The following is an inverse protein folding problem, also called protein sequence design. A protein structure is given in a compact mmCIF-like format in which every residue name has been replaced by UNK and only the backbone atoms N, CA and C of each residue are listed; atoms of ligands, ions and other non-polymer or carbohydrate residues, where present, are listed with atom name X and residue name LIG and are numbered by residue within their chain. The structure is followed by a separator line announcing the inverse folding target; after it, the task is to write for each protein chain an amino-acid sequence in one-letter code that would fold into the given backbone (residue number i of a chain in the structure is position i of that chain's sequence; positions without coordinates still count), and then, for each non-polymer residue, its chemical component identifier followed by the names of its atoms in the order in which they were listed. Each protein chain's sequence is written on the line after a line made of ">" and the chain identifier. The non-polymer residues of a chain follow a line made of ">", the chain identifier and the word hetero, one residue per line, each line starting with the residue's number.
data_IF_958500835260
#
_entry.id   IF_958500835260
#
_cell.length_a   1.000
_cell.length_b   1.000
_cell.length_c   1.000
_cell.angle_alpha   90.00
_cell.angle_beta   90.00
_cell.angle_gamma   90.00
#
_symmetry.space_group_name_H-M   'P 1'
#
loop_
_entity.id
_entity.type
_entity.pdbx_description
1 polymer ?
#
# COMPACT_ATOMS: atom_id res chain seq x y z
N UNK A 1 8.53 -62.03 -15.63
CA UNK A 1 8.87 -61.84 -14.29
C UNK A 1 9.48 -61.39 -12.86
N UNK A 2 10.97 -61.62 -13.46
CA UNK A 2 12.13 -61.43 -12.45
C UNK A 2 11.75 -59.52 -12.84
N UNK A 3 11.86 -59.08 -14.02
CA UNK A 3 11.78 -57.46 -14.06
C UNK A 3 10.41 -56.55 -13.68
N UNK A 4 9.68 -57.60 -12.98
CA UNK A 4 8.64 -56.73 -12.39
C UNK A 4 8.44 -56.57 -11.06
N UNK A 5 9.12 -57.42 -10.50
CA UNK A 5 9.51 -57.61 -8.88
C UNK A 5 10.57 -56.65 -8.68
N UNK A 6 11.83 -56.40 -9.43
CA UNK A 6 12.86 -55.31 -9.05
C UNK A 6 12.35 -54.41 -8.82
N UNK A 7 11.35 -53.34 -10.18
CA UNK A 7 10.68 -52.33 -10.30
C UNK A 7 9.85 -52.25 -8.66
N UNK A 8 8.97 -53.41 -8.65
CA UNK A 8 8.36 -53.26 -6.90
C UNK A 8 9.54 -53.32 -5.95
N UNK A 9 10.15 -53.87 -5.81
CA UNK A 9 11.02 -53.43 -5.11
C UNK A 9 11.73 -51.88 -4.90
N UNK A 10 12.04 -51.38 -5.92
CA UNK A 10 12.83 -49.94 -6.39
C UNK A 10 11.33 -48.90 -5.81
N UNK A 11 10.47 -49.09 -6.48
CA UNK A 11 9.16 -48.46 -5.96
C UNK A 11 8.87 -48.13 -4.58
N UNK A 12 8.87 -49.55 -4.36
CA UNK A 12 8.54 -49.50 -1.85
C UNK A 12 9.74 -48.96 -1.69
N UNK A 13 11.04 -49.26 -2.00
CA UNK A 13 12.41 -48.47 -1.51
C UNK A 13 12.42 -47.20 -1.41
N UNK A 14 11.60 -46.71 -3.08
CA UNK A 14 11.61 -45.05 -3.23
C UNK A 14 10.13 -44.27 -1.88
N UNK A 15 9.20 -45.28 -2.06
CA UNK A 15 8.04 -44.52 -1.85
C UNK A 15 8.56 -45.01 0.57
N UNK A 16 9.43 -45.68 1.15
CA UNK A 16 9.69 -45.64 2.34
C UNK A 16 10.61 -44.31 2.43
N UNK A 17 11.54 -44.60 1.78
CA UNK A 17 12.60 -43.53 1.86
C UNK A 17 11.82 -42.15 1.80
N UNK A 18 10.60 -41.46 0.69
CA UNK A 18 9.90 -40.29 0.58
C UNK A 18 9.35 -39.85 2.13
N UNK A 19 8.71 -41.46 2.16
CA UNK A 19 7.60 -41.15 4.11
C UNK A 19 8.86 -40.79 5.08
N UNK A 20 10.18 -41.60 5.52
CA UNK A 20 10.90 -41.00 5.91
C UNK A 20 11.57 -40.26 5.89
N UNK A 21 11.92 -39.25 5.09
CA UNK A 21 12.18 -37.80 5.14
C UNK A 21 11.43 -36.89 5.07
N UNK A 22 9.63 -36.96 5.10
CA UNK A 22 8.74 -36.34 4.84
C UNK A 22 8.53 -36.44 7.07
N UNK A 23 8.91 -37.47 7.31
CA UNK A 23 8.43 -37.48 9.02
C UNK A 23 9.63 -37.19 9.81
N UNK A 24 11.07 -36.74 8.96
CA UNK A 24 11.87 -36.33 9.51
C UNK A 24 11.75 -35.19 9.90
N UNK A 25 11.41 -34.15 8.37
CA UNK A 25 10.80 -32.80 8.19
C UNK A 25 9.99 -32.57 9.21
N UNK A 26 8.66 -33.59 9.42
CA UNK A 26 7.81 -33.30 10.11
C UNK A 26 8.09 -32.85 11.60
N UNK A 27 9.58 -33.73 11.92
CA UNK A 27 9.87 -33.65 13.45
C UNK A 27 10.04 -32.53 13.52
N UNK A 28 11.11 -31.84 12.48
CA UNK A 28 11.90 -30.59 12.86
C UNK A 28 10.90 -29.68 13.05
N UNK A 29 10.26 -29.75 12.07
CA UNK A 29 9.02 -28.27 12.47
C UNK A 29 7.98 -28.32 13.53
N UNK A 30 7.92 -29.63 14.27
CA UNK A 30 7.29 -29.59 15.13
C UNK A 30 8.16 -28.92 16.21
N UNK A 31 9.77 -29.61 16.53
CA UNK A 31 10.24 -28.66 17.68
C UNK A 31 10.56 -27.22 17.66
N UNK A 32 10.76 -27.07 16.16
CA UNK A 32 11.10 -25.77 15.69
C UNK A 32 9.83 -24.92 16.25
N UNK A 33 8.38 -25.26 15.85
CA UNK A 33 7.06 -24.66 16.03
C UNK A 33 6.95 -24.61 17.79
N UNK A 34 7.31 -25.32 18.46
CA UNK A 34 7.16 -25.64 19.70
C UNK A 34 8.56 -24.37 20.70
N UNK A 35 9.61 -24.40 20.19
CA UNK A 35 10.65 -23.34 20.48
C UNK A 35 9.83 -22.39 20.54
N UNK A 36 9.83 -21.88 18.77
CA UNK A 36 9.01 -20.15 18.82
C UNK A 36 7.98 -20.15 19.57
N UNK A 37 7.06 -20.75 19.85
CA UNK A 37 5.74 -20.61 20.56
C UNK A 37 6.40 -20.24 21.92
N UNK A 38 7.39 -20.56 22.50
CA UNK A 38 7.57 -20.53 24.36
C UNK A 38 8.22 -19.68 24.05
N UNK A 39 8.65 -18.26 23.40
CA UNK A 39 9.54 -17.73 23.47
C UNK A 39 8.61 -16.43 23.02
N UNK A 40 7.18 -16.66 22.71
CA UNK A 40 6.66 -15.70 22.15
C UNK A 40 5.31 -15.03 23.35
N UNK A 41 5.71 -14.22 23.63
CA UNK A 41 4.71 -12.93 24.87
C UNK A 41 3.32 -12.70 23.89
N UNK A 42 2.25 -13.79 24.92
CA UNK A 42 1.15 -13.61 24.28
C UNK A 42 -0.04 -12.72 25.79
N UNK A 43 0.84 -12.85 26.10
CA UNK A 43 -0.27 -12.09 27.58
C UNK A 43 -1.07 -10.96 27.44
N UNK A 44 -0.68 -10.08 26.57
CA UNK A 44 -1.45 -8.88 25.99
C UNK A 44 -2.69 -9.05 25.07
N UNK A 45 -2.43 -10.07 24.03
CA UNK A 45 -3.65 -10.88 23.27
C UNK A 45 -4.72 -11.04 23.22
N UNK A 46 -5.95 -10.64 22.82
CA UNK A 46 -6.85 -11.31 23.30
C UNK A 46 -7.17 -12.49 22.81
N UNK A 47 -8.06 -14.14 22.77
CA UNK A 47 -8.66 -14.84 22.84
C UNK A 47 -8.39 -15.39 20.93
N UNK A 48 -8.96 -14.43 20.55
CA UNK A 48 -8.71 -15.17 19.13
C UNK A 48 -7.36 -14.45 18.64
N UNK A 49 -6.83 -13.82 19.09
CA UNK A 49 -5.34 -13.12 18.55
C UNK A 49 -4.46 -14.07 18.80
N UNK A 50 -4.50 -14.64 20.19
CA UNK A 50 -4.11 -15.56 20.45
C UNK A 50 -3.71 -17.19 19.65
N UNK A 51 -5.26 -17.37 19.21
CA UNK A 51 -5.76 -18.79 18.17
C UNK A 51 -4.85 -18.43 16.76
N UNK A 52 -5.38 -16.95 16.70
CA UNK A 52 -4.44 -16.77 15.08
C UNK A 52 -2.82 -16.83 14.93
N UNK A 53 -2.41 -16.42 16.00
CA UNK A 53 -0.77 -16.44 16.37
C UNK A 53 -0.58 -18.24 16.26
N UNK A 54 -1.00 -18.57 16.99
CA UNK A 54 -0.66 -20.23 17.00
C UNK A 54 -0.64 -20.84 15.78
N UNK A 55 -1.85 -20.66 14.94
CA UNK A 55 -1.82 -20.94 13.66
C UNK A 55 -1.17 -20.70 12.59
N UNK A 56 -0.81 -19.09 12.95
CA UNK A 56 0.65 -18.96 11.94
C UNK A 56 1.81 -19.83 12.26
N UNK A 57 2.20 -19.97 13.49
CA UNK A 57 2.93 -20.58 14.20
C UNK A 57 3.05 -21.94 14.05
N UNK A 58 2.07 -22.93 13.87
CA UNK A 58 2.13 -24.27 13.88
C UNK A 58 1.64 -24.77 12.28
N UNK A 59 1.59 -23.72 11.23
CA UNK A 59 1.47 -23.80 9.70
C UNK A 59 2.79 -23.49 9.58
N UNK A 60 3.57 -23.03 10.09
CA UNK A 60 5.31 -22.50 9.78
C UNK A 60 4.92 -21.05 8.82
N UNK A 61 3.82 -20.41 8.47
CA UNK A 61 3.99 -19.27 7.59
C UNK A 61 5.03 -18.15 8.41
N UNK A 62 5.83 -18.07 9.06
CA UNK A 62 6.96 -17.34 9.88
C UNK A 62 7.91 -17.83 8.66
N UNK A 63 7.97 -19.15 8.38
CA UNK A 63 9.27 -19.50 7.42
C UNK A 63 9.42 -18.84 6.39
N UNK A 64 8.59 -18.68 5.51
CA UNK A 64 8.82 -18.13 4.30
C UNK A 64 8.46 -16.35 4.28
N UNK A 65 7.44 -16.16 5.51
CA UNK A 65 6.77 -14.54 5.36
C UNK A 65 7.37 -13.83 6.33
N UNK A 66 8.79 -14.25 6.81
CA UNK A 66 9.50 -13.58 7.86
C UNK A 66 10.88 -13.08 7.02
N UNK A 67 11.54 -11.77 7.57
CA UNK A 67 13.00 -11.88 7.20
C UNK A 67 14.17 -12.95 8.16
N UNK A 68 13.57 -12.89 9.60
CA UNK A 68 14.20 -12.95 10.50
C UNK A 68 13.97 -14.75 11.13
N UNK A 69 13.47 -15.43 10.39
CA UNK A 69 13.16 -17.12 10.76
C UNK A 69 14.38 -17.59 11.18
N UNK A 70 14.38 -18.18 11.93
CA UNK A 70 15.12 -19.43 12.36
C UNK A 70 14.86 -20.54 11.40
N UNK A 71 15.42 -21.02 10.40
CA UNK A 71 15.51 -22.34 9.39
C UNK A 71 16.06 -23.68 10.19
N UNK A 72 14.56 -24.51 9.58
CA UNK A 72 14.80 -25.92 9.98
C UNK A 72 15.75 -26.30 9.65
N UNK A 73 16.75 -27.56 10.32
CA UNK A 73 18.27 -28.51 9.68
C UNK A 73 18.28 -28.31 8.36
N UNK A 74 16.92 -28.80 7.42
CA UNK A 74 16.80 -29.17 6.21
C UNK A 74 16.78 -28.26 5.52
N UNK A 75 17.07 -26.61 5.53
CA UNK A 75 17.11 -25.28 4.73
C UNK A 75 18.66 -25.60 4.37
N UNK A 76 19.57 -26.13 5.31
CA UNK A 76 20.90 -26.12 5.18
C UNK A 76 21.40 -27.39 4.17
N UNK A 77 20.38 -28.03 3.45
CA UNK A 77 21.01 -29.30 2.85
C UNK A 77 21.13 -29.05 1.51
N UNK A 78 21.87 -29.72 0.56
CA UNK A 78 21.88 -29.35 -0.76
C UNK A 78 20.68 -29.32 -1.99
N UNK A 79 20.11 -28.91 -2.50
CA UNK A 79 18.89 -28.63 -3.39
C UNK A 79 18.35 -28.32 -2.18
N UNK A 80 17.58 -28.44 -1.03
CA UNK A 80 16.64 -28.05 -0.47
C UNK A 80 16.62 -26.44 -0.10
N UNK A 81 18.07 -26.20 0.34
CA UNK A 81 18.65 -24.74 0.39
C UNK A 81 18.32 -23.57 -0.52
N UNK A 82 18.07 -24.02 -1.97
CA UNK A 82 18.38 -23.29 -3.08
C UNK A 82 16.68 -23.05 -3.39
N UNK A 83 16.07 -23.95 -3.13
CA UNK A 83 14.38 -24.38 -3.26
C UNK A 83 13.68 -23.02 -2.41
N UNK A 84 14.39 -23.46 -1.41
CA UNK A 84 13.95 -22.42 0.22
C UNK A 84 14.29 -21.07 -0.14
N UNK A 85 15.71 -20.51 -0.40
CA UNK A 85 15.75 -19.11 -0.28
C UNK A 85 15.18 -18.64 -1.80
N UNK A 86 14.79 -19.34 -2.81
CA UNK A 86 14.03 -18.66 -4.03
C UNK A 86 12.77 -18.69 -3.46
N UNK A 87 11.86 -19.42 -2.81
CA UNK A 87 10.76 -19.65 -2.32
C UNK A 87 10.60 -18.31 -1.40
N UNK A 88 11.32 -18.26 0.11
CA UNK A 88 11.33 -17.32 0.79
C UNK A 88 11.73 -16.20 -0.03
N UNK A 89 12.71 -15.74 -1.19
CA UNK A 89 12.52 -14.24 -1.65
C UNK A 89 11.53 -14.31 -2.13
N UNK A 90 10.57 -14.85 -2.88
CA UNK A 90 9.44 -14.77 -3.55
C UNK A 90 8.17 -14.49 -2.51
N UNK A 91 8.71 -15.29 -1.61
CA UNK A 91 6.92 -15.36 -0.34
C UNK A 91 7.50 -13.36 0.42
N UNK A 92 8.54 -13.66 0.74
CA UNK A 92 8.81 -12.14 1.42
C UNK A 92 8.16 -10.60 0.45
N UNK A 93 8.70 -11.10 -1.55
CA UNK A 93 8.60 -9.84 -2.07
C UNK A 93 6.79 -10.08 -2.38
N UNK A 94 5.98 -10.88 -2.14
CA UNK A 94 4.23 -10.86 -1.74
C UNK A 94 3.72 -10.35 -0.03
N UNK A 95 4.47 -10.80 0.10
CA UNK A 95 4.03 -10.05 1.81
C UNK A 95 4.96 -10.94 2.83
N UNK A 96 5.65 -10.02 3.58
CA UNK A 96 6.53 -10.00 4.81
C UNK A 96 5.09 -9.91 6.25
N UNK A 97 5.04 -10.88 6.74
CA UNK A 97 4.65 -10.99 7.91
C UNK A 97 5.33 -10.12 9.29
N UNK A 98 6.11 -10.12 9.36
CA UNK A 98 7.04 -9.63 10.18
C UNK A 98 6.73 -8.57 11.35
N UNK A 99 5.85 -7.60 10.84
CA UNK A 99 5.44 -6.34 11.84
C UNK A 99 4.01 -7.27 12.44
N UNK A 100 3.17 -8.12 11.40
CA UNK A 100 1.69 -8.59 11.93
C UNK A 100 2.34 -9.30 13.41
N UNK A 101 3.42 -10.15 13.02
CA UNK A 101 3.55 -11.27 14.51
C UNK A 101 4.01 -10.69 15.31
N UNK A 102 4.86 -9.61 15.27
CA UNK A 102 5.31 -8.44 16.74
C UNK A 102 3.80 -7.70 16.95
N UNK A 103 2.73 -7.03 16.25
CA UNK A 103 1.77 -6.47 16.88
C UNK A 103 0.72 -7.34 17.49
N UNK A 104 0.58 -8.42 17.01
CA UNK A 104 -0.27 -9.36 17.82
C UNK A 104 0.10 -9.64 19.07
N UNK A 105 1.49 -9.79 19.72
CA UNK A 105 2.20 -9.97 20.44
C UNK A 105 1.90 -9.09 21.19
N UNK A 106 2.61 -7.87 20.95
CA UNK A 106 2.20 -6.20 21.16
C UNK A 106 0.22 -5.61 21.06
N UNK A 107 -1.02 -6.65 21.41
CA UNK A 107 -2.07 -6.02 21.29
C UNK A 107 -1.85 -4.67 20.61
N UNK A 108 -1.50 -4.53 19.44
CA UNK A 108 -1.06 -3.32 18.44
C UNK A 108 -2.19 -3.62 17.17
N UNK A 109 -2.85 -2.77 16.39
CA UNK A 109 -3.61 -2.84 15.61
C UNK A 109 -3.21 -3.08 14.30
N UNK A 110 -3.28 -4.46 13.77
CA UNK A 110 -2.66 -4.67 12.49
C UNK A 110 -2.38 -3.95 11.43
N UNK A 111 -1.99 -4.04 10.27
CA UNK A 111 -2.39 -3.06 9.06
C UNK A 111 -3.91 -3.37 8.31
N UNK A 112 -4.01 -2.59 7.39
CA UNK A 112 -5.23 -2.94 6.55
C UNK A 112 -4.89 -3.47 5.50
N UNK A 113 -3.83 -3.29 5.01
CA UNK A 113 -3.42 -3.92 4.00
C UNK A 113 -2.89 -5.56 4.21
N UNK A 114 -2.33 -5.90 5.58
CA UNK A 114 -1.88 -6.95 6.00
C UNK A 114 -3.28 -7.99 6.18
N UNK A 115 -4.32 -7.55 7.25
CA UNK A 115 -4.99 -7.90 6.91
C UNK A 115 -6.42 -8.29 5.68
N UNK A 116 -5.91 -7.72 4.44
CA UNK A 116 -6.73 -7.60 2.94
C UNK A 116 -5.75 -9.21 2.39
N UNK A 117 -4.52 -8.75 2.77
CA UNK A 117 -3.53 -9.99 2.17
C UNK A 117 -3.88 -11.12 2.72
N UNK A 118 -3.55 -11.21 3.51
CA UNK A 118 -4.30 -12.47 4.49
C UNK A 118 -5.53 -13.44 4.37
N UNK A 119 -6.53 -11.98 4.34
CA UNK A 119 -8.09 -12.37 4.08
C UNK A 119 -7.89 -12.93 2.25
N UNK A 120 -7.67 -12.44 1.62
CA UNK A 120 -7.36 -12.73 -0.01
C UNK A 120 -6.88 -14.45 -0.03
N UNK A 121 -5.66 -14.49 0.81
CA UNK A 121 -5.32 -16.23 0.62
C UNK A 121 -6.15 -16.91 1.16
N UNK A 122 -6.67 -16.86 2.47
CA UNK A 122 -7.64 -18.04 3.09
C UNK A 122 -8.84 -17.88 2.00
N UNK A 123 -9.26 -16.92 1.60
CA UNK A 123 -10.54 -17.05 0.80
C UNK A 123 -10.29 -17.83 -0.46
N UNK A 124 -9.23 -17.97 -1.02
CA UNK A 124 -8.70 -18.44 -2.42
C UNK A 124 -8.17 -19.88 -2.00
N UNK A 125 -7.65 -20.49 -1.02
CA UNK A 125 -7.18 -21.52 -0.06
C UNK A 125 -5.53 -21.48 -1.20
N UNK A 126 -5.13 -20.21 -1.54
CA UNK A 126 -3.99 -19.96 -2.46
C UNK A 126 -2.55 -20.87 -0.98
N UNK A 127 -3.13 -20.57 0.18
CA UNK A 127 -1.64 -20.86 0.84
C UNK A 127 -1.87 -21.55 1.67
N UNK A 128 -1.10 -22.55 1.81
CA UNK A 128 0.18 -22.91 1.53
C UNK A 128 -0.13 -23.25 -0.07
N UNK A 129 0.99 -23.22 -0.59
CA UNK A 129 1.32 -23.93 -1.98
C UNK A 129 1.38 -24.84 -2.06
N UNK A 130 0.61 -25.97 -3.07
CA UNK A 130 0.30 -27.21 -3.03
C UNK A 130 1.86 -28.13 -3.26
N UNK A 131 2.76 -27.32 -3.49
CA UNK A 131 3.92 -28.54 -4.17
C UNK A 131 4.88 -28.08 -2.43
N UNK A 132 4.56 -27.05 -1.70
CA UNK A 132 4.94 -26.94 -0.29
C UNK A 132 4.42 -28.26 0.48
N UNK A 133 3.57 -28.04 0.17
CA UNK A 133 2.37 -29.54 1.27
C UNK A 133 3.05 -31.31 0.57
N UNK A 134 4.20 -31.22 -0.45
CA UNK A 134 4.52 -32.04 -0.53
C UNK A 134 5.29 -32.82 0.44
N UNK A 135 6.05 -31.58 1.54
CA UNK A 135 6.99 -31.70 2.28
C UNK A 135 6.30 -31.65 4.13
N UNK A 136 5.29 -30.92 3.80
CA UNK A 136 5.01 -30.43 5.03
C UNK A 136 3.56 -30.18 4.98
N UNK A 137 3.06 -31.57 5.41
CA UNK A 137 1.73 -32.12 5.74
C UNK A 137 0.89 -30.99 6.33
N UNK A 138 1.79 -31.36 7.91
CA UNK A 138 1.11 -30.09 9.08
C UNK A 138 0.92 -28.74 8.65
N UNK A 139 1.03 -28.10 7.56
CA UNK A 139 0.90 -27.00 7.03
C UNK A 139 -0.32 -26.90 6.36
N UNK A 140 -1.20 -27.83 6.53
CA UNK A 140 -2.21 -27.64 5.66
C UNK A 140 -3.14 -27.27 6.62
N UNK A 141 -3.65 -26.15 5.65
CA UNK A 141 -4.92 -25.34 6.78
C UNK A 141 -6.49 -26.26 6.67
N UNK A 142 -6.80 -26.69 7.38
CA UNK A 142 -8.37 -27.09 8.00
C UNK A 142 -9.35 -25.88 8.29
N UNK A 143 -10.36 -26.14 7.77
CA UNK A 143 -11.56 -25.25 7.37
C UNK A 143 -11.95 -24.57 8.63
N UNK A 144 -11.44 -25.40 9.68
CA UNK A 144 -11.76 -24.79 11.38
C UNK A 144 -10.74 -23.87 11.36
N UNK A 145 -9.57 -23.86 10.99
CA UNK A 145 -8.49 -23.14 10.96
C UNK A 145 -8.42 -21.96 10.41
N UNK A 146 -9.04 -21.92 9.49
CA UNK A 146 -9.42 -20.99 8.30
C UNK A 146 -10.28 -19.96 8.80
N UNK A 147 -11.47 -20.77 9.21
CA UNK A 147 -12.19 -20.26 10.39
C UNK A 147 -12.16 -18.80 11.20
N UNK A 148 -11.14 -19.19 11.82
CA UNK A 148 -10.58 -18.76 13.08
C UNK A 148 -9.86 -17.59 12.69
N UNK A 149 -8.91 -18.35 11.74
CA UNK A 149 -7.85 -16.51 10.89
C UNK A 149 -9.34 -15.51 10.11
N UNK A 150 -9.96 -15.78 9.82
CA UNK A 150 -11.15 -15.06 9.00
C UNK A 150 -11.74 -14.30 10.04
N UNK A 151 -12.54 -15.16 11.09
CA UNK A 151 -12.88 -14.45 12.04
C UNK A 151 -12.03 -13.33 12.78
N UNK A 152 -10.82 -13.45 13.12
CA UNK A 152 -9.66 -12.88 13.64
C UNK A 152 -9.57 -11.56 12.86
N UNK A 153 -9.59 -11.48 11.30
CA UNK A 153 -9.44 -10.65 10.45
C UNK A 153 -10.50 -9.58 10.32
N UNK A 154 -11.72 -10.34 10.90
CA UNK A 154 -12.89 -9.55 10.91
C UNK A 154 -13.27 -8.67 12.13
N UNK A 155 -12.58 -9.37 13.34
CA UNK A 155 -12.33 -8.96 14.89
C UNK A 155 -11.41 -7.81 15.01
N UNK A 156 -10.37 -7.86 14.14
CA UNK A 156 -9.19 -6.60 14.08
C UNK A 156 -9.90 -5.54 12.89
N UNK A 157 -10.38 -5.57 11.81
CA UNK A 157 -11.26 -4.59 11.08
C UNK A 157 -11.95 -4.04 12.08
N UNK A 158 -12.96 -4.61 12.63
CA UNK A 158 -14.42 -4.26 14.06
C UNK A 158 -13.87 -3.42 15.11
N UNK A 159 -12.62 -3.66 15.43
CA UNK A 159 -12.14 -2.91 16.45
C UNK A 159 -11.22 -1.53 16.34
N UNK A 160 -10.80 -1.78 14.88
CA UNK A 160 -9.88 -0.84 14.61
C UNK A 160 -10.05 0.43 13.17
N UNK A 161 -10.54 -0.61 12.21
CA UNK A 161 -10.73 0.12 10.90
C UNK A 161 -12.23 0.23 10.53
N UNK A 162 -13.27 -0.19 10.97
CA UNK A 162 -14.88 -0.47 10.28
C UNK A 162 -15.40 0.72 10.99
N UNK A 163 -16.18 1.58 10.26
CA UNK A 163 -16.60 2.29 10.10
C UNK A 163 -18.13 2.32 10.22
N UNK A 164 -18.93 3.04 11.67
CA UNK A 164 -20.15 3.00 12.22
C UNK A 164 -21.39 3.40 11.13
N UNK A 165 -21.41 4.28 10.36
CA UNK A 165 -22.05 4.59 9.30
C UNK A 165 -21.97 3.55 8.23
N UNK A 166 -21.32 2.56 7.89
CA UNK A 166 -21.53 1.32 6.44
C UNK A 166 -22.47 0.43 7.07
N UNK A 167 -23.04 -0.32 6.56
CA UNK A 167 -24.49 -1.07 6.46
C UNK A 167 -23.40 -2.79 6.71
N UNK A 168 -24.27 -3.59 7.21
CA UNK A 168 -23.64 -4.70 7.74
C UNK A 168 -23.11 -5.53 6.52
N UNK A 169 -23.45 -5.54 5.45
CA UNK A 169 -23.31 -5.89 4.20
C UNK A 169 -21.41 -6.21 4.59
N UNK A 170 -20.93 -4.26 4.51
CA UNK A 170 -19.89 -4.08 3.62
C UNK A 170 -18.90 -3.48 5.22
N UNK A 171 -19.35 -3.89 6.32
CA UNK A 171 -18.39 -3.91 7.80
C UNK A 171 -17.31 -3.99 7.59
N UNK A 172 -17.19 -5.31 7.53
CA UNK A 172 -15.73 -6.16 7.13
C UNK A 172 -15.12 -5.97 6.06
N UNK A 173 -15.35 -5.33 4.75
CA UNK A 173 -14.92 -4.66 3.61
C UNK A 173 -13.56 -4.52 3.90
N UNK A 174 -12.17 -4.76 3.17
CA UNK A 174 -11.02 -4.09 3.12
C UNK A 174 -11.13 -2.17 3.09
N UNK A 175 -12.22 -2.11 1.99
CA UNK A 175 -12.51 -0.81 1.96
C UNK A 175 -13.68 -0.03 2.16
N UNK A 176 -13.23 1.01 3.15
CA UNK A 176 -14.01 1.76 3.94
C UNK A 176 -14.49 3.37 3.24
N UNK A 177 -15.29 3.90 3.45
CA UNK A 177 -15.58 5.12 3.05
C UNK A 177 -14.74 6.06 3.70
N UNK A 178 -14.26 7.75 2.89
CA UNK A 178 -14.09 8.20 3.95
C UNK A 178 -14.77 9.29 5.09
N UNK A 179 -14.60 8.56 6.05
CA UNK A 179 -15.29 9.63 7.11
C UNK A 179 -14.27 10.26 8.07
N UNK A 180 -13.27 9.54 8.27
CA UNK A 180 -12.13 10.25 8.75
C UNK A 180 -11.91 11.94 8.86
N UNK A 181 -12.33 12.80 9.63
CA UNK A 181 -11.93 14.15 9.70
C UNK A 181 -10.73 14.16 10.46
N UNK A 182 -9.94 15.10 9.67
CA UNK A 182 -8.48 16.04 10.80
C UNK A 182 -8.55 17.06 11.42
N UNK A 183 -8.55 17.19 12.77
CA UNK A 183 -8.22 18.42 13.46
C UNK A 183 -7.57 19.06 13.04
N UNK A 184 -7.65 20.51 12.62
CA UNK A 184 -6.98 21.64 12.10
C UNK A 184 -7.13 22.64 12.67
N UNK A 185 -5.77 23.65 12.49
CA UNK A 185 -6.26 25.31 13.09
C UNK A 185 -6.25 26.26 11.77
N UNK A 186 -7.56 26.66 11.87
CA UNK A 186 -8.06 26.99 11.03
C UNK A 186 -7.39 28.66 10.20
N UNK A 187 -6.64 29.14 11.09
CA UNK A 187 -5.94 30.23 10.78
C UNK A 187 -4.78 29.81 10.25
N UNK A 188 -4.27 28.62 10.76
CA UNK A 188 -3.20 27.97 9.97
C UNK A 188 -3.40 27.41 8.39
N UNK A 189 -4.49 27.10 8.78
CA UNK A 189 -4.72 26.27 7.40
C UNK A 189 -4.95 27.56 6.51
N UNK A 190 -5.64 28.70 6.47
CA UNK A 190 -5.92 29.78 5.40
C UNK A 190 -3.84 30.32 5.18
N UNK A 191 -3.44 30.44 6.62
CA UNK A 191 -2.07 30.40 6.24
C UNK A 191 -1.58 29.44 4.76
N UNK A 192 -1.67 28.61 5.33
CA UNK A 192 -1.20 27.05 4.06
C UNK A 192 -1.94 27.45 3.01
N UNK A 193 -3.39 28.25 2.82
CA UNK A 193 -3.69 28.06 1.67
C UNK A 193 -2.95 29.44 0.79
N UNK A 194 -3.20 30.25 1.29
CA UNK A 194 -2.18 31.85 1.07
C UNK A 194 -0.62 31.19 0.12
N UNK A 195 0.26 30.33 1.45
CA UNK A 195 1.37 29.66 0.83
C UNK A 195 1.41 28.73 -0.40
N UNK A 196 0.31 27.85 -0.15
CA UNK A 196 0.32 27.25 -1.66
C UNK A 196 0.21 27.43 -3.08
N UNK A 197 -0.75 28.36 -2.53
CA UNK A 197 -0.76 29.76 -4.20
C UNK A 197 0.32 30.50 -4.11
N UNK A 198 1.28 30.76 -3.34
CA UNK A 198 2.26 31.58 -3.14
C UNK A 198 3.87 31.23 -4.25
N UNK A 199 3.92 31.96 -5.06
CA UNK A 199 4.67 32.01 -6.05
C UNK A 199 6.25 32.19 -5.59
N UNK A 200 6.61 33.02 -4.35
CA UNK A 200 7.40 33.49 -3.58
C UNK A 200 8.40 32.37 -3.22
N UNK A 201 7.85 31.34 -3.36
CA UNK A 201 8.06 29.84 -2.41
C UNK A 201 9.16 29.40 -3.37
N UNK A 202 8.98 29.65 -4.91
CA UNK A 202 10.22 29.43 -6.08
C UNK A 202 11.35 30.56 -6.42
N UNK A 203 12.64 29.82 -6.40
CA UNK A 203 13.74 30.95 -6.59
C UNK A 203 13.33 32.26 -7.60
N UNK A 204 12.48 31.88 -8.71
CA UNK A 204 12.10 33.28 -9.44
C UNK A 204 10.74 33.39 -9.37
N UNK A 205 10.21 33.30 -8.50
CA UNK A 205 9.02 33.47 -8.03
C UNK A 205 8.14 33.17 -9.52
N UNK A 206 7.48 31.86 -9.99
CA UNK A 206 7.12 31.59 -11.04
C UNK A 206 6.03 30.14 -10.86
N UNK A 207 6.95 29.63 -10.06
CA UNK A 207 6.09 28.15 -9.25
C UNK A 207 5.53 28.41 -7.79
N UNK A 208 4.13 27.49 -7.97
CA UNK A 208 3.82 26.98 -6.42
C UNK A 208 3.78 25.90 -6.68
N UNK A 209 3.16 25.30 -5.39
CA UNK A 209 2.74 24.34 -5.19
C UNK A 209 1.48 23.91 -5.77
N UNK A 210 0.49 24.12 -6.00
CA UNK A 210 -0.65 24.44 -6.95
C UNK A 210 -0.13 24.67 -8.57
N UNK A 211 0.37 24.89 -8.95
CA UNK A 211 1.17 25.26 -10.32
C UNK A 211 1.07 23.69 -10.87
N UNK A 212 1.64 22.50 -9.91
CA UNK A 212 1.61 21.06 -10.38
C UNK A 212 0.43 20.21 -10.01
N UNK A 213 0.16 21.08 -8.89
CA UNK A 213 -1.28 20.15 -8.64
C UNK A 213 -2.41 20.90 -7.83
N UNK A 214 -2.54 21.19 -9.35
CA UNK A 214 -3.68 22.31 -9.32
C UNK A 214 -5.43 22.20 -8.52
N UNK A 215 -5.86 22.30 -7.72
CA UNK A 215 -6.84 21.68 -7.04
C UNK A 215 -8.32 22.06 -7.84
N UNK A 216 -8.15 22.95 -9.09
CA UNK A 216 -9.40 22.70 -9.97
C UNK A 216 -9.08 21.66 -11.09
N UNK A 217 -8.24 20.41 -10.81
CA UNK A 217 -7.86 19.79 -11.87
C UNK A 217 -7.62 18.57 -11.23
N UNK A 218 -8.39 17.80 -10.28
CA UNK A 218 -8.31 16.97 -9.58
C UNK A 218 -6.95 16.78 -8.60
N UNK A 219 -6.19 18.17 -8.51
CA UNK A 219 -5.17 18.35 -7.57
C UNK A 219 -3.72 17.60 -8.15
N UNK A 220 -3.87 17.68 -9.97
CA UNK A 220 -2.59 17.44 -10.38
C UNK A 220 -2.88 18.76 -11.50
N UNK A 221 -1.54 18.07 -12.48
CA UNK A 221 -1.47 19.22 -13.34
C UNK A 221 -1.87 18.48 -15.24
N UNK A 222 -2.21 17.40 -15.47
CA UNK A 222 -1.81 16.70 -16.51
C UNK A 222 -1.27 16.35 -17.23
N UNK A 223 0.21 16.46 -16.76
CA UNK A 223 1.27 16.38 -17.74
C UNK A 223 2.16 14.96 -17.52
N UNK A 224 2.63 14.23 -18.90
CA UNK A 224 3.66 13.10 -18.08
C UNK A 224 4.49 13.49 -17.16
N UNK A 225 5.04 14.47 -17.02
CA UNK A 225 6.16 14.59 -15.85
C UNK A 225 5.71 16.06 -15.67
N UNK A 226 6.24 16.80 -14.39
CA UNK A 226 5.63 18.23 -14.17
C UNK A 226 6.84 18.99 -14.79
N UNK A 227 6.05 20.46 -15.18
CA UNK A 227 7.18 21.49 -15.54
C UNK A 227 7.68 22.23 -14.33
N UNK A 228 8.94 22.53 -13.60
CA UNK A 228 9.03 23.32 -12.72
C UNK A 228 9.91 24.75 -13.45
N UNK A 229 10.40 25.21 -12.66
CA UNK A 229 11.75 26.45 -12.46
C UNK A 229 12.17 26.64 -13.85
N UNK A 230 12.16 27.37 -14.31
CA UNK A 230 12.93 28.03 -15.31
C UNK A 230 12.54 26.41 -17.02
N UNK A 231 11.29 25.97 -16.56
CA UNK A 231 10.65 24.99 -17.61
C UNK A 231 11.23 23.76 -18.17
N UNK A 232 11.88 22.94 -16.70
CA UNK A 232 12.73 22.36 -16.15
C UNK A 232 11.75 21.00 -15.98
N UNK A 233 11.88 20.13 -16.61
CA UNK A 233 11.05 18.65 -16.72
C UNK A 233 11.53 17.34 -15.40
N UNK A 234 10.30 17.27 -14.29
CA UNK A 234 10.90 16.20 -13.40
C UNK A 234 10.83 14.86 -13.75
N UNK A 235 11.21 13.70 -13.42
CA UNK A 235 11.99 12.71 -13.45
C UNK A 235 10.87 11.65 -13.54
N UNK A 236 9.19 12.43 -12.86
CA UNK A 236 7.75 11.46 -12.46
C UNK A 236 6.54 12.24 -12.44
N UNK A 237 5.61 11.59 -12.10
CA UNK A 237 4.22 12.38 -12.65
C UNK A 237 4.11 12.34 -11.66
N UNK A 238 2.92 13.81 -11.24
CA UNK A 238 2.56 14.92 -9.46
C UNK A 238 1.54 13.77 -9.80
N UNK A 239 1.32 13.26 -8.07
CA UNK A 239 0.34 12.57 -7.31
C UNK A 239 -0.64 13.50 -7.34
N UNK A 240 -1.70 13.16 -6.95
CA UNK A 240 -2.79 14.51 -6.38
C UNK A 240 -2.47 14.80 -5.10
N UNK A 241 -2.55 15.67 -4.54
CA UNK A 241 -2.26 16.45 -3.25
C UNK A 241 -3.94 15.91 -2.54
N UNK A 242 -5.19 15.83 -3.54
CA UNK A 242 -5.97 15.03 -2.25
C UNK A 242 -6.15 13.74 -1.80
N UNK A 243 -6.91 13.75 -0.78
CA UNK A 243 -6.32 12.49 0.41
C UNK A 243 -4.76 12.04 0.49
N UNK A 244 -3.95 12.75 0.40
CA UNK A 244 -2.81 12.29 0.61
C UNK A 244 -2.42 12.40 2.32
N UNK A 245 -3.06 12.95 2.99
CA UNK A 245 -3.05 12.89 4.34
C UNK A 245 -3.15 11.06 4.77
N UNK A 246 -4.14 10.70 4.04
CA UNK A 246 -3.97 8.97 4.42
C UNK A 246 -2.89 8.50 4.47
N UNK A 247 -2.24 9.00 3.47
CA UNK A 247 -0.45 7.99 3.17
C UNK A 247 0.26 7.81 4.40
N UNK A 248 1.03 6.91 4.84
CA UNK A 248 1.51 6.67 5.58
C UNK A 248 3.20 7.14 5.62
N UNK A 249 3.27 7.49 4.28
CA UNK A 249 4.50 8.24 3.95
C UNK A 249 4.21 9.02 2.39
N UNK A 250 4.56 10.13 2.19
CA UNK A 250 4.97 10.73 1.15
C UNK A 250 5.45 10.71 0.00
N UNK A 251 5.27 11.67 -1.05
CA UNK A 251 5.87 10.39 -2.69
C UNK A 251 5.84 9.10 -2.92
N UNK A 252 5.99 9.01 -4.48
CA UNK A 252 6.23 7.65 -4.58
C UNK A 252 6.71 6.54 -4.21
N UNK A 253 8.48 7.07 -3.89
CA UNK A 253 9.37 6.39 -2.78
C UNK A 253 9.17 6.15 -1.59
N UNK A 254 8.12 7.28 -0.92
CA UNK A 254 7.98 7.47 0.59
C UNK A 254 9.17 8.05 1.43
N UNK A 255 9.95 8.88 0.61
CA UNK A 255 10.94 9.55 1.33
C UNK A 255 10.91 10.66 2.20
N UNK A 256 9.43 10.94 2.48
CA UNK A 256 9.00 11.69 3.66
C UNK A 256 8.01 10.78 4.54
N UNK A 257 7.88 11.07 5.77
CA UNK A 257 7.34 10.62 6.88
C UNK A 257 6.02 11.09 6.94
N UNK A 258 5.50 12.61 6.26
CA UNK A 258 4.44 13.18 6.30
C UNK A 258 4.47 14.10 5.13
N UNK A 259 3.05 14.87 5.36
CA UNK A 259 2.97 16.23 4.56
C UNK A 259 3.82 17.60 4.68
N UNK A 260 4.41 17.68 6.07
CA UNK A 260 5.62 18.65 6.34
C UNK A 260 6.44 18.44 6.16
N UNK A 261 7.24 17.39 6.15
CA UNK A 261 8.69 17.16 5.43
C UNK A 261 8.44 17.29 3.84
N UNK A 262 7.09 16.38 3.52
CA UNK A 262 7.33 16.62 2.18
C UNK A 262 7.00 17.95 1.51
N UNK A 263 6.52 19.32 2.03
CA UNK A 263 6.44 20.65 1.69
C UNK A 263 7.93 21.21 1.71
N UNK A 264 8.15 20.32 2.57
CA UNK A 264 9.98 21.18 2.59
C UNK A 264 10.85 20.58 1.33
N UNK A 265 10.53 19.71 0.81
CA UNK A 265 11.35 18.95 -0.83
C UNK A 265 11.10 19.65 -2.37
N UNK A 266 9.99 20.17 -2.29
CA UNK A 266 9.45 20.90 -3.80
C UNK A 266 10.95 22.71 -3.36
N UNK A 267 9.92 23.04 -2.67
CA UNK A 267 10.92 24.29 -2.75
C UNK A 267 12.44 24.49 -3.12
N UNK A 268 12.85 23.35 -2.75
CA UNK A 268 14.44 23.23 -2.20
C UNK A 268 15.01 21.88 -3.45
N UNK A 269 14.36 21.68 -4.09
CA UNK A 269 14.54 21.36 -5.40
C UNK A 269 14.46 21.83 -6.94
N UNK A 270 15.74 21.85 -7.21
CA UNK A 270 16.32 22.79 -8.34
C UNK A 270 15.63 22.57 -9.62
N UNK A 271 15.14 21.76 -9.45
CA UNK A 271 13.66 21.42 -10.94
C UNK A 271 12.29 21.32 -10.56
N UNK A 272 11.93 21.65 -9.83
CA UNK A 272 10.68 21.95 -9.22
C UNK A 272 10.66 23.49 -8.59
N UNK A 273 10.81 23.85 -7.39
CA UNK A 273 10.73 25.32 -7.56
C UNK A 273 12.42 26.66 -7.37
N UNK A 274 13.07 25.08 -6.68
CA UNK A 274 14.81 25.43 -6.91
C UNK A 274 14.95 27.07 -6.47
N UNK A 275 14.81 27.02 -5.03
CA UNK A 275 15.11 28.66 -4.40
C UNK A 275 15.93 28.43 -3.52
N UNK A 276 17.01 27.41 -4.01
CA UNK A 276 18.73 27.50 -3.51
C UNK A 276 18.48 27.45 -2.19
N UNK A 277 18.06 27.93 -1.14
CA UNK A 277 17.19 28.43 0.21
C UNK A 277 16.56 28.18 0.94
N UNK A 278 16.37 28.04 2.20
CA UNK A 278 15.17 28.58 3.11
C UNK A 278 15.40 30.06 3.13
N UNK A 279 16.55 30.67 3.36
CA UNK A 279 16.97 32.07 3.74
C UNK A 279 16.49 32.93 2.46
N UNK A 280 16.78 32.31 1.37
CA UNK A 280 15.93 33.41 0.05
C UNK A 280 14.58 33.36 -0.26
N UNK A 281 13.84 32.32 0.46
CA UNK A 281 12.50 32.35 0.65
C UNK A 281 11.73 33.30 1.37
N UNK A 282 12.49 33.33 2.96
CA UNK A 282 12.21 34.00 3.71
C UNK A 282 12.25 35.67 3.98
N UNK A 283 13.87 35.92 3.10
CA UNK A 283 13.86 37.59 2.39
C UNK A 283 13.19 37.81 1.54
N UNK A 284 11.97 36.69 0.92
CA UNK A 284 11.05 37.30 0.16
C UNK A 284 9.63 37.80 0.92
N UNK A 285 9.51 36.74 2.17
CA UNK A 285 8.01 36.92 2.44
C UNK A 285 8.43 37.47 3.32
N UNK A 286 9.26 38.29 4.14
CA UNK A 286 9.30 39.13 5.35
C UNK A 286 9.26 40.23 4.75
N UNK A 287 9.50 40.83 3.55
CA UNK A 287 9.02 42.18 2.96
C UNK A 287 7.75 42.01 2.75
N UNK A 288 6.87 41.38 3.26
CA UNK A 288 5.35 41.16 3.12
C UNK A 288 4.84 41.39 4.57
N UNK A 289 4.70 42.80 5.10
CA UNK A 289 4.34 43.19 6.41
C UNK A 289 3.20 42.45 6.73
N UNK A 290 2.09 42.16 5.98
CA UNK A 290 0.84 41.78 6.29
C UNK A 290 1.11 40.42 6.49
N UNK A 291 1.78 39.61 5.35
CA UNK A 291 2.43 38.12 5.56
C UNK A 291 3.07 37.84 7.10
N UNK A 292 4.23 38.49 7.70
CA UNK A 292 4.61 38.48 8.22
C UNK A 292 3.94 38.64 9.42
N UNK A 293 3.11 39.06 9.88
CA UNK A 293 2.29 39.28 10.84
C UNK A 293 1.14 38.33 11.05
N UNK A 294 1.29 37.68 10.55
CA UNK A 294 0.51 36.55 9.85
C UNK A 294 0.97 35.35 11.23
N UNK A 295 2.72 35.42 10.15
CA UNK A 295 3.17 34.13 10.89
C UNK A 295 3.69 34.56 12.84
N UNK A 296 4.14 36.04 12.83
CA UNK A 296 3.95 36.57 14.31
C UNK A 296 2.73 36.56 15.27
N UNK A 297 2.25 35.93 14.92
CA UNK A 297 0.63 35.91 15.39
C UNK A 297 0.45 34.07 15.68
N UNK A 298 0.43 33.74 14.86
CA UNK A 298 0.74 32.13 14.77
C UNK A 298 1.48 31.42 15.23
N UNK A 299 2.92 31.82 14.60
CA UNK A 299 4.20 31.26 15.27
C UNK A 299 5.10 32.06 15.84
N UNK A 300 4.80 32.37 17.10
CA UNK A 300 5.60 33.52 17.70
C UNK A 300 6.98 33.07 18.36
N UNK A 301 7.05 32.00 18.37
CA UNK A 301 8.59 31.58 18.55
C UNK A 301 9.30 31.36 17.32
N UNK A 302 8.67 30.89 16.64
CA UNK A 302 9.60 30.62 15.02
C UNK A 302 9.24 31.95 13.65
N UNK A 303 8.74 32.75 13.74
CA UNK A 303 8.18 33.54 12.42
C UNK A 303 7.65 32.75 11.32
N UNK A 304 8.35 33.96 10.10
CA UNK A 304 8.79 32.95 8.86
C UNK A 304 9.77 32.34 9.12
N UNK A 305 9.79 30.78 8.86
CA UNK A 305 10.70 30.10 8.72
C UNK A 305 10.43 28.65 7.90
N UNK A 306 11.21 27.59 7.34
CA UNK A 306 10.94 26.30 7.03
C UNK A 306 9.84 25.35 8.11
N UNK A 307 10.00 25.79 9.15
CA UNK A 307 9.09 24.77 9.91
C UNK A 307 7.36 25.37 9.80
N UNK A 308 7.44 26.98 9.97
CA UNK A 308 6.34 27.51 10.09
C UNK A 308 5.61 27.59 9.00
N UNK A 309 6.48 27.48 7.58
CA UNK A 309 5.70 27.67 6.23
C UNK A 309 4.98 25.72 6.28
N UNK A 310 5.83 25.05 6.31
CA UNK A 310 5.70 23.49 5.88
C UNK A 310 4.57 23.15 6.82
N UNK A 311 4.69 23.62 8.35
CA UNK A 311 3.70 23.19 8.38
C UNK A 311 2.16 23.85 8.20
N UNK A 312 2.23 25.55 8.30
CA UNK A 312 0.71 25.93 7.52
C UNK A 312 0.39 25.13 6.37
N UNK A 313 1.28 24.98 5.72
CA UNK A 313 0.80 24.04 3.90
C UNK A 313 0.54 22.77 4.41
N UNK A 314 1.04 21.75 5.28
CA UNK A 314 0.60 20.86 5.89
C UNK A 314 -0.50 20.16 6.72
N UNK A 315 -1.18 22.08 7.46
CA UNK A 315 -2.67 22.16 7.97
C UNK A 315 -3.94 22.66 6.81
N UNK A 316 -3.20 22.87 5.46
CA UNK A 316 -3.99 23.43 4.78
C UNK A 316 -4.20 21.93 3.81
N UNK A 317 -3.17 21.22 3.59
CA UNK A 317 -3.31 20.30 2.76
C UNK A 317 -4.13 18.97 3.77
N UNK A 318 -4.22 18.58 4.97
CA UNK A 318 -5.31 17.97 5.80
C UNK A 318 -6.43 18.41 5.75
N UNK A 319 -6.74 19.12 5.05
CA UNK A 319 -8.11 19.72 4.95
C UNK A 319 -8.47 19.54 3.08
N UNK A 320 -8.16 18.88 2.52
CA UNK A 320 -7.93 18.18 0.89
C UNK A 320 -8.29 16.84 1.04
N UNK A 321 -9.63 16.59 1.79
CA UNK A 321 -10.01 15.15 2.08
C UNK A 321 -11.50 15.68 0.70
N UNK A 322 -11.74 14.14 -0.13
CA UNK A 322 -13.04 14.56 -0.98
C UNK A 322 -14.08 12.92 -0.18
N UNK A 323 -14.90 12.80 0.62
CA UNK A 323 -15.95 12.16 0.96
C UNK A 323 -16.76 11.88 -0.10
N UNK A 324 -18.02 11.72 0.09
CA UNK A 324 -19.21 11.53 -0.34
C UNK A 324 -19.08 11.30 -1.62
N UNK A 325 -18.00 10.46 -2.37
CA UNK A 325 -18.25 9.91 -3.94
C UNK A 325 -19.27 8.88 -3.51
N UNK A 326 -19.61 8.31 -4.71
CA UNK A 326 -20.98 7.56 -5.14
C UNK A 326 -20.51 6.36 -4.63
N UNK A 327 -19.03 5.94 -4.24
CA UNK A 327 -18.85 4.55 -3.75
C UNK A 327 -19.21 5.00 -2.25
N UNK A 328 -18.69 5.44 -1.75
CA UNK A 328 -18.96 6.21 -0.58
C UNK A 328 -20.53 6.03 -0.04
N UNK A 329 -21.32 6.69 -0.82
CA UNK A 329 -22.80 6.17 -0.36
C UNK A 329 -23.62 5.26 -0.52
N UNK A 330 -23.04 4.33 -1.71
CA UNK A 330 -23.44 3.13 -1.69
C UNK A 330 -22.92 2.26 -0.54
N UNK A 331 -21.70 2.40 0.29
CA UNK A 331 -21.44 1.62 1.43
C UNK A 331 -22.08 2.23 2.52
N UNK A 332 -22.59 3.15 2.26
CA UNK A 332 -23.34 3.84 3.60
C UNK A 332 -24.96 3.31 3.48
N UNK A 333 -25.18 2.77 2.21
CA UNK A 333 -26.16 1.93 2.06
C UNK A 333 -27.49 2.55 0.79
N UNK A 334 -26.79 3.52 0.50
CA UNK A 334 -27.61 3.94 -1.03
C UNK A 334 -27.23 2.65 -1.83
N UNK A 335 -28.47 1.95 -2.12
CA UNK A 335 -28.16 1.17 -3.65
C UNK A 335 -28.18 1.69 -4.77
N UNK A 336 -28.62 2.70 -4.87
CA UNK A 336 -29.04 3.49 -6.25
C UNK A 336 -27.55 4.46 -6.60
N UNK A 337 -27.21 4.63 -5.47
CA UNK A 337 -25.61 5.28 -5.81
C UNK A 337 -25.07 4.80 -6.76
N UNK A 338 -24.85 3.10 -7.30
CA UNK A 338 -24.15 2.66 -8.21
C UNK A 338 -25.42 1.79 -8.99
N UNK A 339 -24.70 2.19 -10.32
CA UNK A 339 -25.21 1.06 -11.30
C UNK A 339 -25.55 -0.19 -11.13
N UNK A 340 -25.54 -1.33 -11.50
CA UNK A 340 -25.57 -2.84 -11.77
C UNK A 340 -23.74 -2.88 -12.48
N UNK A 341 -23.48 -2.05 -13.39
CA UNK A 341 -22.47 -2.48 -13.80
C UNK A 341 -21.20 -2.16 -12.82
N UNK A 342 -21.41 -1.17 -12.41
CA UNK A 342 -20.34 -0.41 -11.18
C UNK A 342 -20.33 -1.26 -10.03
N UNK A 343 -21.31 -1.94 -10.41
CA UNK A 343 -21.65 -3.12 -8.66
C UNK A 343 -20.26 -4.41 -9.19
N UNK A 344 -20.69 -4.98 -10.77
CA UNK A 344 -19.98 -5.95 -11.06
C UNK A 344 -18.65 -5.69 -11.18
N UNK A 345 -18.25 -4.15 -11.49
CA UNK A 345 -16.79 -3.38 -11.47
C UNK A 345 -16.13 -3.82 -10.30
N UNK A 346 -16.89 -3.45 -8.82
CA UNK A 346 -16.39 -3.33 -7.61
C UNK A 346 -16.07 -5.23 -7.02
N UNK A 347 -16.99 -5.78 -7.54
CA UNK A 347 -17.01 -7.40 -7.27
C UNK A 347 -15.33 -7.75 -8.20
N UNK A 348 -15.27 -7.34 -9.46
CA UNK A 348 -14.47 -7.85 -10.14
C UNK A 348 -12.83 -6.73 -9.45
N UNK A 349 -13.24 -5.49 -9.06
CA UNK A 349 -12.12 -5.36 -8.67
C UNK A 349 -11.53 -5.82 -7.37
N UNK A 350 -12.82 -6.77 -6.37
CA UNK A 350 -12.12 -7.44 -5.07
C UNK A 350 -12.04 -9.33 -5.66
N UNK A 351 -12.47 -9.57 -6.89
CA UNK A 351 -12.25 -10.77 -7.22
C UNK A 351 -10.50 -10.96 -7.78
N UNK A 352 -10.35 -9.74 -8.48
CA UNK A 352 -8.79 -9.76 -9.20
C UNK A 352 -7.53 -9.35 -7.92
N UNK A 353 -8.42 -9.23 -6.90
CA UNK A 353 -7.15 -9.23 -5.32
C UNK A 353 -6.84 -7.52 -5.08
N UNK A 354 -7.28 -6.64 -6.88
CA UNK A 354 -7.04 -5.18 -6.23
C UNK A 354 -6.72 -4.43 -4.79
N UNK A 355 -8.02 -5.45 -3.99
CA UNK A 355 -8.19 -4.48 -3.11
C UNK A 355 -6.63 -5.20 -1.59
N UNK A 356 -6.06 -5.94 -2.20
CA UNK A 356 -5.28 -6.61 -0.83
C UNK A 356 -3.81 -4.85 -1.11
N UNK A 357 -3.88 -4.52 -1.80
CA UNK A 357 -3.22 -3.43 -2.09
C UNK A 357 -3.83 -1.72 -1.83
N UNK A 358 -4.93 -1.98 -2.39
CA UNK A 358 -5.89 -0.06 -2.66
C UNK A 358 -7.23 -0.72 -1.58
N UNK A 359 -6.08 -0.74 -0.13
CA UNK A 359 -7.33 -1.15 0.92
C UNK A 359 -7.39 0.32 2.07
N UNK A 360 -8.24 0.55 2.55
CA UNK A 360 -8.88 1.45 3.71
C UNK A 360 -9.55 2.64 3.02
N UNK A 361 -9.27 3.52 3.50
CA UNK A 361 -10.55 4.36 3.18
C UNK A 361 -9.91 5.35 2.25
N UNK A 362 -8.75 5.92 1.87
CA UNK A 362 -8.05 6.09 0.37
C UNK A 362 -8.03 5.05 -0.37
N UNK A 363 -7.90 3.79 -0.33
CA UNK A 363 -8.10 2.70 -1.07
C UNK A 363 -6.30 2.99 -1.68
N UNK A 364 -5.32 3.10 -0.65
CA UNK A 364 -4.12 2.66 -1.21
C UNK A 364 -3.33 4.04 0.26
N UNK A 365 -2.46 4.19 -0.23
CA UNK A 365 -0.89 4.60 0.59
C UNK A 365 -1.03 4.40 1.69
N UNK A 366 -1.04 2.71 2.13
CA UNK A 366 -0.83 2.21 3.39
C UNK A 366 0.03 1.39 3.50
N UNK A 367 0.79 1.00 2.05
CA UNK A 367 2.05 0.13 2.05
C UNK A 367 3.04 0.72 1.09
N UNK A 368 4.48 -0.23 0.20
CA UNK A 368 5.35 -0.16 -0.06
C UNK A 368 4.99 -1.70 -1.10
N UNK A 369 4.28 -2.01 -2.24
CA UNK A 369 4.61 -2.80 -3.17
C UNK A 369 5.05 -2.75 -3.84
N UNK A 370 6.06 -4.04 -4.69
CA UNK A 370 6.52 -4.26 -5.94
C UNK A 370 5.94 -4.21 -7.10
N UNK A 371 6.40 -2.97 -7.83
CA UNK A 371 5.52 -3.27 -9.31
C UNK A 371 6.10 -4.04 -9.93
N UNK A 372 5.78 -4.74 -11.11
CA UNK A 372 6.12 -6.31 -11.55
C UNK A 372 5.75 -7.77 -10.38
N UNK A 373 5.21 -7.37 -9.98
CA UNK A 373 5.11 -8.84 -9.05
C UNK A 373 4.49 -9.69 -9.90
N UNK A 374 3.87 -10.20 -10.65
CA UNK A 374 3.62 -11.29 -11.49
C UNK A 374 4.39 -11.79 -12.38
N UNK A 375 4.28 -10.12 -13.54
CA UNK A 375 5.23 -10.20 -14.78
C UNK A 375 6.39 -8.78 -14.72
N UNK A 376 7.61 -8.75 -15.84
CA UNK A 376 8.42 -7.77 -15.78
C UNK A 376 7.91 -6.81 -16.20
N UNK A 377 7.31 -5.59 -15.86
CA UNK A 377 6.45 -4.34 -16.29
C UNK A 377 7.68 -3.27 -16.40
N UNK A 378 8.95 -3.90 -15.50
CA UNK A 378 9.93 -2.59 -16.12
C UNK A 378 10.93 -3.10 -17.69
N UNK A 379 11.22 -4.56 -18.04
CA UNK A 379 11.64 -5.24 -18.88
C UNK A 379 10.83 -4.45 -20.03
N UNK A 380 9.08 -4.94 -20.27
CA UNK A 380 8.68 -4.65 -21.19
C UNK A 380 8.20 -3.19 -21.29
N UNK A 381 8.16 -2.19 -20.34
CA UNK A 381 8.09 -0.99 -20.30
C UNK A 381 9.27 -0.41 -21.15
N UNK A 382 10.38 -1.08 -20.85
CA UNK A 382 11.68 -0.52 -21.19
C UNK A 382 12.08 0.93 -20.47
N UNK A 383 13.57 1.03 -20.56
CA UNK A 383 14.05 2.92 -20.09
C UNK A 383 14.12 2.63 -19.24
N UNK A 384 14.72 2.05 -18.56
CA UNK A 384 14.19 2.08 -16.78
C UNK A 384 15.59 3.08 -16.53
N UNK A 385 14.93 4.09 -15.57
CA UNK A 385 15.79 5.07 -14.96
C UNK A 385 16.05 4.62 -13.47
N UNK A 386 17.04 5.70 -13.06
CA UNK A 386 16.52 5.49 -11.07
C UNK A 386 15.56 5.45 -10.39
N UNK A 387 14.80 6.41 -10.89
CA UNK A 387 13.02 6.53 -10.01
C UNK A 387 12.73 5.28 -10.00
N UNK A 388 12.88 4.54 -11.09
CA UNK A 388 12.12 2.79 -11.21
C UNK A 388 12.73 1.82 -9.93
N UNK A 389 13.41 2.36 -9.31
CA UNK A 389 14.25 1.73 -8.39
C UNK A 389 13.17 1.89 -6.75
N UNK A 390 12.39 3.05 -6.71
CA UNK A 390 11.27 3.08 -5.86
C UNK A 390 12.06 3.93 -4.85
N UNK A 391 11.51 2.98 -3.80
CA UNK A 391 11.70 2.70 -2.28
C UNK A 391 13.39 2.42 -1.81
N UNK A 392 13.92 1.54 -2.76
CA UNK A 392 14.99 1.05 -3.05
C UNK A 392 15.95 2.49 -2.62
N UNK A 393 15.78 3.60 -3.65
CA UNK A 393 16.67 4.93 -3.40
C UNK A 393 16.45 5.53 -2.04
N UNK A 394 15.93 5.74 -1.37
CA UNK A 394 15.54 5.79 0.51
C UNK A 394 16.49 4.76 1.50
N UNK A 395 15.81 3.53 1.23
CA UNK A 395 16.54 2.60 2.49
C UNK A 395 17.71 1.55 1.93
N UNK A 396 17.92 1.56 0.67
CA UNK A 396 19.10 0.90 -0.15
C UNK A 396 18.84 -0.28 0.21
N UNK A 397 17.88 -1.22 1.00
CA UNK A 397 17.20 -2.37 1.14
C UNK A 397 17.10 -3.37 -0.29
N UNK A 398 17.76 -4.10 -0.81
CA UNK A 398 17.60 -5.01 -2.20
C UNK A 398 16.03 -5.22 -1.88
N UNK A 399 15.62 -5.45 -0.95
CA UNK A 399 13.95 -6.15 -0.71
C UNK A 399 13.05 -4.84 -1.44
N UNK A 400 13.50 -3.46 -1.22
CA UNK A 400 12.46 -2.52 -1.90
C UNK A 400 12.74 -2.02 -3.27
N UNK A 401 13.93 -3.02 -3.35
CA UNK A 401 14.08 -2.99 -5.25
C UNK A 401 12.60 -2.79 -5.52
N UNK A 402 12.28 -1.60 -6.52
CA UNK A 402 11.35 -1.73 -7.61
C UNK A 402 9.96 -1.22 -6.84
N UNK A 403 10.03 -1.02 -5.37
CA UNK A 403 9.12 -0.81 -4.70
C UNK A 403 8.50 0.41 -4.48
N UNK A 404 7.01 0.96 -4.84
CA UNK A 404 6.57 1.91 -4.72
C UNK A 404 5.16 2.08 -3.79
N UNK A 405 5.08 3.34 -3.01
CA UNK A 405 4.15 3.58 -2.55
C UNK A 405 2.76 3.48 -2.79
N UNK A 406 1.88 2.43 -2.23
CA UNK A 406 0.63 2.13 -3.22
C UNK A 406 -0.31 3.44 -3.64
N UNK A 407 -0.70 3.54 -4.44
CA UNK A 407 -1.52 5.41 -5.07
C UNK A 407 -2.80 4.92 -4.19
N UNK A 408 -3.04 6.16 -3.93
CA UNK A 408 -4.73 6.36 -3.33
C UNK A 408 -5.87 6.09 -4.67
N UNK A 409 -6.55 5.39 -4.83
CA UNK A 409 -7.71 5.44 -6.24
C UNK A 409 -8.40 6.01 -6.05
N UNK A 410 -8.92 7.07 -4.49
CA UNK A 410 -9.60 8.24 -4.65
C UNK A 410 -9.28 8.96 -5.59
N UNK A 411 -10.58 9.42 -6.21
CA UNK A 411 -10.60 10.32 -7.84
C UNK A 411 -9.28 10.07 -8.82
N UNK A 412 -9.59 9.35 -8.81
CA UNK A 412 -8.13 8.74 -9.93
C UNK A 412 -9.17 8.46 -11.13
N UNK A 413 -9.75 9.07 -11.68
CA UNK A 413 -10.63 9.25 -13.10
C UNK A 413 -10.09 11.16 -13.20
N UNK A 414 -9.86 11.39 -12.51
CA UNK A 414 -9.77 13.02 -12.59
C UNK A 414 -7.82 13.16 -13.12
N UNK A 415 -7.01 12.39 -12.47
CA UNK A 415 -5.62 12.13 -12.13
C UNK A 415 -4.71 11.42 -13.50
N UNK A 416 -5.12 11.11 -14.58
CA UNK A 416 -4.52 11.09 -15.74
C UNK A 416 -3.11 11.74 -16.10
N UNK A 417 -2.28 11.46 -17.06
CA UNK A 417 -1.88 9.76 -16.68
C UNK A 417 -1.43 9.35 -15.67
N UNK A 418 -1.18 7.71 -15.70
CA UNK A 418 -0.81 6.61 -14.62
C UNK A 418 0.16 6.71 -14.53
N UNK A 419 0.51 5.47 -12.98
CA UNK A 419 1.46 5.40 -12.77
C UNK A 419 2.85 6.27 -12.57
N UNK A 420 4.33 5.93 -11.86
CA UNK A 420 4.92 6.68 -11.30
C UNK A 420 5.38 7.28 -12.27
N UNK A 421 5.71 7.20 -13.56
CA UNK A 421 6.32 7.42 -15.03
C UNK A 421 4.87 7.65 -16.24
N UNK A 422 3.83 7.60 -15.81
CA UNK A 422 2.83 8.00 -16.84
C UNK A 422 2.95 7.32 -17.98
N UNK A 423 3.72 5.96 -18.00
CA UNK A 423 3.27 4.83 -19.15
C UNK A 423 1.92 4.54 -19.67
N UNK A 424 0.87 4.88 -18.51
CA UNK A 424 -0.26 4.54 -18.47
C UNK A 424 -0.88 5.95 -19.17
N UNK A 425 -1.94 6.00 -20.32
CA UNK A 425 -2.63 7.25 -20.76
C UNK A 425 -4.07 7.22 -20.18
N UNK A 426 -4.51 5.78 -20.29
CA UNK A 426 -6.23 5.73 -20.04
C UNK A 426 -6.20 5.08 -18.58
N UNK A 427 -7.26 5.03 -17.84
CA UNK A 427 -7.70 4.22 -16.64
C UNK A 427 -7.87 2.86 -17.46
N UNK A 428 -8.56 2.85 -18.20
CA UNK A 428 -8.76 1.46 -18.49
C UNK A 428 -7.00 0.50 -19.19
N UNK A 429 -6.05 1.35 -19.25
CA UNK A 429 -4.86 0.68 -19.30
C UNK A 429 -4.41 0.06 -18.31
N UNK A 430 -4.23 1.69 -17.26
CA UNK A 430 -3.76 1.32 -16.21
C UNK A 430 -4.25 0.13 -15.36
N UNK A 431 -5.49 -0.12 -15.67
CA UNK A 431 -6.55 -1.37 -14.79
C UNK A 431 -5.94 -2.72 -15.33
N UNK A 432 -5.74 -2.61 -17.03
CA UNK A 432 -5.34 -3.86 -17.67
C UNK A 432 -3.63 -3.99 -17.59
N UNK A 433 -2.97 -3.37 -17.53
CA UNK A 433 -1.86 -3.16 -16.81
C UNK A 433 -1.22 -3.84 -15.40
N UNK A 434 -2.09 -2.89 -14.52
CA UNK A 434 -2.11 -3.45 -12.72
C UNK A 434 -3.05 -5.08 -12.99
N UNK A 435 -3.90 -5.79 -13.53
CA UNK A 435 -4.38 -6.70 -13.76
C UNK A 435 -3.03 -7.80 -14.30
N UNK A 436 -2.02 -7.33 -14.90
CA UNK A 436 -0.82 -8.07 -15.49
C UNK A 436 0.00 -8.34 -15.10
N UNK A 437 0.52 -7.54 -14.68
CA UNK A 437 2.18 -7.04 -13.77
C UNK A 437 2.05 -7.27 -12.27
N UNK A 438 0.31 -7.33 -11.47
CA UNK A 438 0.66 -7.06 -10.33
C UNK A 438 -0.35 -8.79 -10.02
N UNK A 439 -1.20 -9.13 -10.60
CA UNK A 439 -2.42 -10.59 -10.52
C UNK A 439 -1.93 -11.25 -11.42
N UNK A 440 -1.51 -11.21 -12.38
CA UNK A 440 -1.01 -12.33 -13.47
C UNK A 440 -2.28 -12.86 -14.47
N UNK A 441 -2.78 -11.98 -14.61
CA UNK A 441 -4.31 -12.27 -14.98
C UNK A 441 -4.11 -11.21 -16.42
N UNK A 442 -4.97 -12.06 -17.23
CA UNK A 442 -5.30 -10.77 -18.67
C UNK A 442 -6.84 -10.88 -18.55
N UNK A 443 -7.31 -9.20 -18.22
CA UNK A 443 -9.05 -8.99 -18.58
C UNK A 443 -8.96 -8.99 -19.80
N UNK A 444 -10.62 -9.36 -20.00
CA UNK A 444 -11.45 -9.15 -21.08
C UNK A 444 -11.81 -7.39 -20.96
N UNK A 445 -11.90 -7.23 -22.33
CA UNK A 445 -12.47 -5.85 -22.40
C UNK A 445 -13.87 -5.41 -21.76
N UNK A 446 -14.54 -6.40 -21.52
CA UNK A 446 -15.47 -5.48 -20.64
C UNK A 446 -15.40 -5.61 -19.28
N UNK A 447 -14.79 -6.66 -18.76
CA UNK A 447 -13.99 -6.58 -16.96
C UNK A 447 -13.57 -5.53 -16.65
N UNK A 448 -12.52 -4.89 -17.67
CA UNK A 448 -11.76 -3.96 -17.57
C UNK A 448 -12.76 -2.62 -17.67
N UNK A 449 -13.68 -2.43 -18.48
CA UNK A 449 -14.79 -1.21 -18.78
C UNK A 449 -15.73 -1.27 -17.38
N UNK A 450 -15.99 -2.82 -16.90
CA UNK A 450 -16.93 -2.55 -15.55
C UNK A 450 -15.77 -1.63 -14.54
N UNK A 451 -14.18 -2.44 -14.29
CA UNK A 451 -13.60 -2.32 -13.19
C UNK A 451 -13.55 -0.94 -13.22
N UNK A 452 -13.18 -0.16 -14.46
CA UNK A 452 -12.99 1.63 -14.58
C UNK A 452 -14.31 2.10 -14.42
N UNK A 453 -15.49 1.59 -14.94
CA UNK A 453 -16.59 2.32 -14.31
C UNK A 453 -16.97 2.42 -12.71
N UNK A 454 -16.59 1.30 -11.87
CA UNK A 454 -16.33 1.39 -10.87
C UNK A 454 -15.28 2.30 -9.94
N UNK A 455 -14.21 2.39 -11.02
CA UNK A 455 -13.24 3.64 -10.54
C UNK A 455 -13.86 4.60 -10.11
N UNK A 456 -13.99 5.13 -11.80
CA UNK A 456 -15.21 6.35 -11.83
C UNK A 456 -15.99 7.06 -10.36
N UNK A 457 -16.52 5.62 -9.83
CA UNK A 457 -17.27 5.92 -8.91
C UNK A 457 -16.89 6.77 -7.70
N UNK A 458 -15.68 6.53 -7.99
CA UNK A 458 -13.98 6.75 -6.46
C UNK A 458 -13.97 8.40 -6.31
N UNK A 459 -14.63 9.50 -7.09
CA UNK A 459 -14.30 10.64 -6.95
C UNK A 459 -15.73 11.25 -6.26
N UNK A 460 -14.81 12.03 -5.27
CA UNK A 460 -15.51 12.49 -4.08
C UNK A 460 -15.58 13.81 -4.26
N UNK A 461 -16.65 14.48 -3.12
CA UNK A 461 -16.82 16.10 -2.53
C UNK A 461 -15.32 16.71 -2.28
N UNK A 462 -15.41 18.10 -2.77
CA UNK A 462 -14.43 19.10 -2.26
C UNK A 462 -15.16 20.38 -1.74
N UNK A 463 -15.40 20.44 -0.60
CA UNK A 463 -15.90 21.56 -0.26
C UNK A 463 -17.06 21.86 -0.29
N UNK A 464 -17.79 20.57 -0.19
CA UNK A 464 -19.13 20.55 -0.72
C UNK A 464 -19.86 20.48 -2.35
N UNK A 465 -18.80 20.15 -3.19
CA UNK A 465 -19.00 20.04 -4.77
C UNK A 465 -18.77 19.19 -5.43
N UNK A 466 -18.46 18.52 -6.32
CA UNK A 466 -18.11 17.07 -6.77
C UNK A 466 -16.93 17.72 -7.17
N UNK A 467 -16.03 16.53 -7.09
CA UNK A 467 -14.55 17.19 -7.16
C UNK A 467 -14.13 17.68 -9.09
N UNK A 468 -13.43 17.84 -9.74
CA UNK A 468 -13.62 18.39 -10.98
C UNK A 468 -12.47 18.41 -11.47
#
# INVERSE_FOLDING_TARGET
>A
MKKSSLIACAIGAGVVGYLATVYAVDQGDKTLHQQYLSQANLVKADPLSQQAFKIFNQKGCQYCHTTNSEMPFYANMPVAKQLMEHDVKQALRQFNISALMEQVQQNKPISEVELAKLESVLNDGAMPPKQYLLMHWRSDLSQQETDILLNWVKQERSKYYADSEVVPEFKYDAVQPISTTFKVNDAKVKLGEELYHDKRLSGNNTVACSTCHSLTKGGVDHLDTSTGINGAKGPINAPTVFNSVFNIHQFWDGRAKDLQEQAGGPPMNPIEMGAGSWQHIIDKLDKDSALKAQFDSLYPKQGISEYSITDAIAEFEKTLVTPNSRFDKFLKGDKTALTQEEQEGYALFKANKCQTCHTGQAMGGLSFEVMGLKDDYFGDRGHITEVDNGRFNVTKDQNDMHRFKVPTLRNVALTAPYFHDASAKTLEQAVDDMALYQVGVKLSQSDIDKITAYLKTLTGEYQGKPLK
#
